data_IF_024729028909
#
_entry.id   IF_024729028909
#
_cell.length_a   1.000
_cell.length_b   1.000
_cell.length_c   1.000
_cell.angle_alpha   90.00
_cell.angle_beta   90.00
_cell.angle_gamma   90.00
#
_symmetry.space_group_name_H-M   'P 1'
#
loop_
_entity.id
_entity.type
_entity.pdbx_description
1 polymer ?
#
# COMPACT_ATOMS: atom_id res chain seq x y z
N UNK A 1 13.75 2.54 3.88
CA UNK A 1 12.91 2.10 2.39
C UNK A 1 11.60 2.00 3.25
N UNK A 2 10.55 2.83 2.79
CA UNK A 2 9.32 2.64 3.50
C UNK A 2 8.64 1.76 2.33
N UNK A 3 7.33 1.30 3.03
CA UNK A 3 6.29 0.76 2.53
C UNK A 3 5.16 1.57 1.68
N UNK A 4 5.09 1.99 0.56
CA UNK A 4 3.92 2.84 0.28
C UNK A 4 2.79 2.24 0.17
N UNK A 5 2.41 1.72 1.14
CA UNK A 5 1.18 -0.05 0.66
C UNK A 5 1.10 -0.22 -0.61
N UNK A 6 2.01 -0.47 -1.31
CA UNK A 6 2.12 -1.06 -2.92
C UNK A 6 2.79 -2.89 -2.57
N UNK A 7 1.73 -3.73 -2.75
CA UNK A 7 1.91 -5.23 -2.12
C UNK A 7 1.53 -6.01 -3.61
N UNK A 8 2.28 -7.10 -4.14
CA UNK A 8 1.12 -8.17 -4.74
C UNK A 8 2.02 -9.57 -4.52
N UNK A 9 0.49 -10.08 -4.46
CA UNK A 9 0.31 -11.33 -3.84
C UNK A 9 0.01 -12.23 -4.76
N UNK A 10 0.15 -13.44 -4.04
CA UNK A 10 -0.33 -14.81 -4.73
C UNK A 10 -1.75 -14.89 -4.24
N UNK A 11 -2.84 -15.62 -4.74
CA UNK A 11 -4.04 -15.58 -4.09
C UNK A 11 -3.97 -16.31 -2.59
N UNK A 12 -3.57 -17.49 -3.12
CA UNK A 12 -2.61 -18.45 -1.89
C UNK A 12 -2.62 -17.54 -0.43
N UNK A 13 -1.93 -16.02 -0.39
CA UNK A 13 -2.01 -15.57 0.72
C UNK A 13 -3.33 -14.79 1.06
N UNK A 14 -4.34 -14.50 0.46
CA UNK A 14 -5.78 -14.24 1.10
C UNK A 14 -6.03 -15.28 1.81
N UNK A 15 -5.93 -16.64 1.70
CA UNK A 15 -6.40 -17.78 2.90
C UNK A 15 -5.99 -17.57 4.02
N UNK A 16 -4.07 -17.33 4.05
CA UNK A 16 -2.66 -17.06 5.45
C UNK A 16 -4.33 -15.28 5.73
N UNK A 17 -4.08 -14.90 5.28
CA UNK A 17 -4.49 -13.41 5.56
C UNK A 17 -6.29 -13.87 6.40
N UNK A 18 -6.67 -14.33 6.02
CA UNK A 18 -8.00 -14.91 6.12
C UNK A 18 -7.75 -15.55 7.62
N UNK A 19 -7.14 -16.40 7.45
CA UNK A 19 -6.55 -17.36 9.03
C UNK A 19 -6.06 -16.13 10.23
N UNK A 20 -4.93 -15.21 10.22
CA UNK A 20 -4.79 -14.32 10.62
C UNK A 20 -5.62 -13.50 11.24
N UNK A 21 -6.78 -13.00 10.39
CA UNK A 21 -7.92 -12.07 10.83
C UNK A 21 -8.89 -12.73 11.36
N UNK A 22 -9.22 -13.95 11.34
CA UNK A 22 -10.23 -14.78 12.51
C UNK A 22 -9.33 -14.63 14.00
N UNK A 23 -7.85 -14.83 13.93
CA UNK A 23 -6.57 -15.24 15.21
C UNK A 23 -6.91 -13.49 15.72
N UNK A 24 -6.30 -12.70 14.75
CA UNK A 24 -6.73 -10.95 14.94
C UNK A 24 -8.23 -10.76 16.02
N UNK A 25 -9.03 -11.32 14.94
CA UNK A 25 -10.58 -11.13 15.47
C UNK A 25 -10.62 -11.94 17.09
N UNK A 26 -10.06 -13.21 17.43
CA UNK A 26 -10.87 -13.73 18.59
C UNK A 26 -9.61 -12.71 19.78
N UNK A 27 -8.31 -12.46 19.55
CA UNK A 27 -7.26 -11.67 20.70
C UNK A 27 -7.18 -10.70 20.97
N UNK A 28 -7.10 -10.12 19.67
CA UNK A 28 -6.57 -8.43 20.18
C UNK A 28 -8.30 -7.63 20.06
N UNK A 29 -9.22 -7.54 19.43
CA UNK A 29 -10.58 -6.85 19.56
C UNK A 29 -10.97 -7.29 21.10
N UNK A 30 -11.18 -7.91 21.13
CA UNK A 30 -11.47 -8.32 22.82
C UNK A 30 -10.59 -7.38 23.69
N UNK A 31 -9.49 -6.79 23.39
CA UNK A 31 -8.24 -6.34 24.55
C UNK A 31 -8.56 -5.17 24.29
N UNK A 32 -9.26 -4.02 22.79
CA UNK A 32 -9.37 -2.89 22.64
C UNK A 32 -10.12 -2.79 21.67
N UNK A 33 -11.52 -3.04 21.25
CA UNK A 33 -12.15 -3.04 20.19
C UNK A 33 -12.22 -1.72 19.21
N UNK A 34 -11.75 -0.81 19.87
CA UNK A 34 -11.88 1.01 19.41
C UNK A 34 -10.95 1.54 19.12
N UNK A 35 -9.46 0.36 18.79
CA UNK A 35 -8.30 0.94 18.54
C UNK A 35 -7.78 -0.03 17.68
N UNK A 36 -8.41 -1.62 18.01
CA UNK A 36 -8.43 -2.67 17.06
C UNK A 36 -8.02 -2.68 15.53
N UNK A 37 -6.57 -2.30 15.29
CA UNK A 37 -6.16 -2.00 13.66
C UNK A 37 -5.58 -3.38 12.65
N UNK A 38 -6.15 -4.42 12.25
CA UNK A 38 -5.66 -5.18 11.15
C UNK A 38 -4.65 -4.75 10.13
N UNK A 39 -3.79 -4.08 10.01
CA UNK A 39 -2.59 -3.68 9.45
C UNK A 39 -1.83 -4.78 8.35
N UNK A 40 -2.06 -5.03 7.53
CA UNK A 40 -1.08 -5.92 6.61
C UNK A 40 0.48 -5.73 6.34
N UNK A 41 1.15 -4.56 6.66
CA UNK A 41 1.78 -4.47 6.71
C UNK A 41 3.32 -5.45 8.56
N UNK A 42 2.00 -4.95 9.42
CA UNK A 42 2.56 -5.44 10.72
C UNK A 42 2.20 -7.22 10.57
N UNK A 43 1.41 -7.41 10.11
CA UNK A 43 0.96 -9.10 9.71
C UNK A 43 1.88 -9.82 9.08
N UNK A 44 2.59 -8.98 8.02
CA UNK A 44 3.54 -9.65 6.92
C UNK A 44 4.71 -9.82 7.82
N UNK A 45 4.96 -8.99 8.48
CA UNK A 45 5.97 -8.79 9.18
C UNK A 45 6.32 -10.12 10.04
N UNK A 46 5.28 -10.05 10.95
CA UNK A 46 4.63 -11.30 11.65
C UNK A 46 5.32 -12.59 11.10
N UNK A 47 5.04 -12.58 10.09
CA UNK A 47 5.20 -13.87 9.04
C UNK A 47 6.35 -13.78 8.44
N UNK A 48 7.27 -12.78 8.47
CA UNK A 48 8.59 -12.72 8.03
C UNK A 48 9.74 -12.96 9.12
N UNK A 49 8.98 -12.85 10.55
CA UNK A 49 9.85 -12.94 11.68
C UNK A 49 9.41 -14.26 12.20
N UNK A 50 8.67 -14.87 11.93
CA UNK A 50 8.10 -16.57 12.10
C UNK A 50 8.92 -17.53 10.83
N UNK A 51 9.35 -17.09 9.82
CA UNK A 51 9.92 -17.50 8.60
C UNK A 51 8.75 -18.49 7.58
N UNK A 52 7.19 -18.12 8.00
CA UNK A 52 6.45 -18.24 7.37
C UNK A 52 6.64 -17.88 5.71
N UNK A 53 6.86 -16.77 5.71
CA UNK A 53 7.11 -16.14 4.28
C UNK A 53 8.26 -15.56 3.62
N UNK A 54 8.16 -15.15 2.58
CA UNK A 54 9.28 -14.39 2.25
C UNK A 54 8.74 -12.86 0.83
N UNK A 55 9.25 -12.09 1.27
CA UNK A 55 9.14 -10.64 0.06
C UNK A 55 10.02 -10.35 -0.72
N UNK A 56 9.53 -10.74 -1.76
CA UNK A 56 10.26 -9.71 -2.76
C UNK A 56 10.60 -7.92 -2.95
N UNK A 57 11.19 -6.92 -2.61
CA UNK A 57 11.09 -5.87 -2.73
C UNK A 57 11.78 -5.43 -4.16
N UNK A 58 10.72 -4.77 -4.69
CA UNK A 58 10.72 -4.74 -6.12
C UNK A 58 11.48 -3.05 -5.93
N UNK A 59 12.68 -2.28 -6.65
CA UNK A 59 12.91 -1.57 -6.58
C UNK A 59 12.60 -0.40 -8.26
N UNK A 60 11.72 0.70 -7.73
CA UNK A 60 11.61 1.84 -8.93
C UNK A 60 12.34 2.47 -8.76
N UNK A 61 12.49 3.40 -10.19
CA UNK A 61 12.99 4.46 -10.52
C UNK A 61 11.80 5.56 -10.43
N UNK A 62 10.65 5.63 -10.01
CA UNK A 62 10.08 6.46 -10.06
C UNK A 62 9.46 7.06 -8.91
N UNK A 63 8.98 8.26 -9.18
CA UNK A 63 9.21 8.97 -7.92
C UNK A 63 7.56 8.88 -7.18
N UNK A 64 7.15 8.44 -6.14
CA UNK A 64 6.21 8.35 -5.46
C UNK A 64 5.57 10.08 -5.16
N UNK A 65 4.26 10.51 -5.33
CA UNK A 65 3.72 11.52 -5.14
C UNK A 65 2.56 11.24 -4.13
N UNK A 66 2.52 11.52 -2.98
CA UNK A 66 1.20 11.59 -2.10
C UNK A 66 1.63 12.64 -1.90
N UNK A 67 -0.41 12.73 -1.14
CA UNK A 67 -1.10 14.03 -0.54
C UNK A 67 -1.45 13.31 0.77
N UNK A 68 -0.10 14.02 1.43
CA UNK A 68 -1.02 13.60 2.97
C UNK A 68 -1.36 15.04 3.99
N UNK A 69 -0.88 16.01 3.10
CA UNK A 69 -1.00 17.36 3.91
C UNK A 69 -1.73 18.64 2.67
N UNK A 70 -2.47 19.49 2.71
CA UNK A 70 -3.24 20.33 2.15
C UNK A 70 -1.97 20.97 1.09
N UNK A 71 -0.92 21.69 1.60
CA UNK A 71 0.26 21.82 1.28
C UNK A 71 0.66 20.94 0.17
N UNK A 72 0.94 19.79 0.12
CA UNK A 72 1.06 18.83 -0.67
C UNK A 72 0.90 18.78 -2.01
N UNK A 73 -0.43 19.45 -2.40
CA UNK A 73 -1.25 19.36 -3.40
C UNK A 73 -1.25 20.48 -4.29
N UNK A 74 -0.02 21.59 -4.23
CA UNK A 74 0.46 22.42 -5.03
C UNK A 74 1.85 21.63 -5.67
N UNK A 75 2.69 20.72 -5.53
CA UNK A 75 3.45 20.48 -5.49
C UNK A 75 3.59 19.38 -6.71
N UNK A 76 2.38 18.66 -6.02
CA UNK A 76 1.59 17.24 -6.76
C UNK A 76 1.12 18.06 -8.09
N UNK A 77 0.30 18.88 -8.18
CA UNK A 77 -0.34 19.45 -9.18
C UNK A 77 0.67 19.63 -10.53
N UNK A 78 1.78 20.84 -9.81
CA UNK A 78 2.64 20.85 -10.66
C UNK A 78 3.44 20.18 -11.33
N UNK A 79 3.93 18.48 -10.28
CA UNK A 79 4.50 17.37 -10.98
C UNK A 79 3.93 17.26 -12.37
N UNK A 80 2.34 16.88 -12.24
CA UNK A 80 1.12 16.22 -13.14
C UNK A 80 1.64 17.30 -14.53
N UNK A 81 0.87 18.70 -14.05
CA UNK A 81 1.45 19.70 -15.25
C UNK A 81 2.90 19.40 -16.07
N UNK A 82 3.96 19.32 -15.84
CA UNK A 82 5.13 19.16 -16.11
C UNK A 82 5.27 17.49 -17.02
N UNK A 83 4.48 16.22 -15.89
CA UNK A 83 4.61 15.31 -16.81
C UNK A 83 3.51 15.02 -18.03
N UNK A 84 2.71 16.22 -18.30
CA UNK A 84 1.58 16.30 -19.37
C UNK A 84 2.60 16.82 -20.28
N UNK A 85 3.34 18.02 -20.12
CA UNK A 85 4.08 18.85 -20.73
C UNK A 85 5.02 18.03 -21.46
N UNK A 86 5.63 16.64 -20.71
CA UNK A 86 7.05 16.29 -21.26
C UNK A 86 5.93 14.74 -22.16
N UNK A 87 4.69 14.81 -22.35
CA UNK A 87 3.97 14.16 -23.05
C UNK A 87 4.27 12.30 -21.99
N UNK A 88 4.33 12.62 -21.03
CA UNK A 88 4.40 11.34 -20.23
C UNK A 88 3.14 10.26 -20.27
N UNK A 89 2.15 11.44 -19.91
CA UNK A 89 0.88 11.69 -20.29
C UNK A 89 -0.32 11.96 -20.92
N UNK A 90 -1.07 12.14 -21.16
CA UNK A 90 -1.95 12.46 -22.43
C UNK A 90 -3.45 13.66 -20.97
N UNK A 91 -3.55 14.59 -21.79
CA UNK A 91 -4.28 15.36 -20.86
C UNK A 91 -5.81 14.99 -20.64
N UNK A 92 -6.56 14.22 -21.31
CA UNK A 92 -7.45 13.33 -21.69
C UNK A 92 -6.81 11.95 -21.38
N UNK A 93 -6.96 11.29 -20.26
CA UNK A 93 -6.59 9.51 -20.10
C UNK A 93 -7.41 9.01 -20.51
N UNK A 94 -8.69 9.54 -20.46
CA UNK A 94 -10.14 8.62 -21.01
C UNK A 94 -10.75 8.86 -22.52
N UNK A 95 -9.61 9.49 -22.65
CA UNK A 95 -10.52 10.33 -24.43
C UNK A 95 -10.93 9.05 -25.67
N UNK A 96 -10.26 7.98 -24.97
CA UNK A 96 -9.69 7.24 -26.13
C UNK A 96 -11.33 5.90 -25.26
N UNK A 97 -11.73 5.96 -24.40
CA UNK A 97 -12.79 5.15 -23.51
C UNK A 97 -14.00 5.42 -23.80
#
# INVERSE_FOLDING_TARGET
MVSMNMWGFTPEFLKTLEEGFKEFFEKEVPANPLKAEYLIPTFIGELLSEGKMSVKVLRTNDTWYGMTYKEDVVAVKESFSKMLENGTYKGDLFSDL
#
